data_IF_709293203643
#
_entry.id   IF_709293203643
#
_cell.length_a   1.000
_cell.length_b   1.000
_cell.length_c   1.000
_cell.angle_alpha   90.00
_cell.angle_beta   90.00
_cell.angle_gamma   90.00
#
_symmetry.space_group_name_H-M   'P 1'
#
loop_
_entity.id
_entity.type
_entity.pdbx_description
1 polymer ?
#
# COMPACT_ATOMS: atom_id res chain seq x y z
N UNK A 1 -18.92 -14.19 -23.11
CA UNK A 1 -17.06 -13.87 -23.52
C UNK A 1 -16.13 -14.85 -23.81
N UNK A 2 -15.70 -15.23 -22.02
CA UNK A 2 -14.64 -16.59 -21.72
C UNK A 2 -14.95 -17.99 -22.11
N UNK A 3 -15.71 -18.62 -22.69
CA UNK A 3 -16.31 -19.70 -23.33
C UNK A 3 -15.77 -19.72 -24.90
N UNK A 4 -16.06 -18.29 -25.55
CA UNK A 4 -15.70 -18.86 -26.65
C UNK A 4 -13.73 -18.25 -27.15
N UNK A 5 -13.23 -17.41 -26.53
CA UNK A 5 -12.19 -17.05 -25.99
C UNK A 5 -11.58 -18.12 -25.65
N UNK A 6 -11.89 -19.36 -25.12
CA UNK A 6 -11.35 -20.64 -24.37
C UNK A 6 -11.23 -21.43 -25.86
N UNK A 7 -11.82 -21.63 -26.49
CA UNK A 7 -12.55 -21.99 -27.89
C UNK A 7 -11.16 -21.71 -28.78
N UNK A 8 -11.23 -20.23 -28.83
CA UNK A 8 -10.35 -19.95 -29.68
C UNK A 8 -8.56 -19.61 -29.42
N UNK A 9 -8.88 -20.36 -27.96
CA UNK A 9 -6.75 -20.25 -27.83
C UNK A 9 -6.53 -21.99 -27.42
N UNK A 10 -7.47 -22.76 -27.54
CA UNK A 10 -7.39 -23.95 -27.85
C UNK A 10 -5.93 -24.47 -28.94
N UNK A 11 -6.17 -24.49 -29.90
CA UNK A 11 -5.18 -24.69 -30.36
C UNK A 11 -3.51 -23.87 -30.14
N UNK A 12 -3.77 -22.90 -29.58
CA UNK A 12 -2.53 -22.18 -28.94
C UNK A 12 -2.20 -23.41 -27.70
N UNK A 13 -3.14 -22.97 -26.69
CA UNK A 13 -2.43 -24.24 -25.74
C UNK A 13 -1.95 -25.61 -26.05
N UNK A 14 -2.51 -26.20 -26.81
CA UNK A 14 -2.11 -27.61 -27.71
C UNK A 14 -0.71 -27.16 -28.23
N UNK A 15 -0.14 -26.10 -28.67
CA UNK A 15 1.30 -25.51 -29.07
C UNK A 15 2.09 -25.38 -28.06
N UNK A 16 1.37 -25.05 -27.14
CA UNK A 16 2.14 -24.31 -25.48
C UNK A 16 1.51 -24.76 -24.60
N UNK A 17 2.13 -25.90 -23.77
CA UNK A 17 1.49 -26.36 -23.02
C UNK A 17 1.58 -25.68 -21.70
N UNK A 18 0.79 -25.10 -20.81
CA UNK A 18 1.36 -24.66 -19.71
C UNK A 18 1.11 -25.33 -18.55
N UNK A 19 2.03 -25.74 -17.67
CA UNK A 19 2.21 -26.04 -16.36
C UNK A 19 0.19 -26.61 -15.70
N UNK A 20 -0.17 -27.53 -15.74
CA UNK A 20 -1.47 -27.55 -14.94
C UNK A 20 -1.01 -27.69 -13.28
N UNK A 21 0.27 -27.56 -12.56
CA UNK A 21 0.28 -27.90 -11.31
C UNK A 21 0.17 -26.46 -10.81
N UNK A 22 -0.34 -26.36 -9.49
CA UNK A 22 -0.65 -24.87 -9.17
C UNK A 22 1.02 -24.43 -8.55
N UNK A 23 0.96 -23.33 -8.63
CA UNK A 23 2.27 -22.76 -8.10
C UNK A 23 2.08 -23.61 -6.49
N UNK A 24 3.57 -23.23 -6.37
CA UNK A 24 3.74 -24.18 -5.07
C UNK A 24 2.87 -23.36 -3.54
N UNK A 25 2.06 -23.60 -3.00
CA UNK A 25 2.00 -22.70 -1.70
C UNK A 25 2.42 -22.89 -0.75
N UNK A 26 2.82 -21.58 -0.25
CA UNK A 26 3.30 -21.66 1.36
C UNK A 26 2.97 -22.43 1.88
N UNK A 27 3.68 -23.61 3.37
CA UNK A 27 3.14 -23.83 4.67
C UNK A 27 2.92 -22.37 5.62
N UNK A 28 1.57 -22.08 5.56
CA UNK A 28 1.72 -21.05 6.52
C UNK A 28 1.28 -20.88 8.06
N UNK A 29 1.08 -22.52 8.43
CA UNK A 29 1.00 -22.88 9.98
C UNK A 29 1.90 -22.50 10.27
N UNK A 30 3.43 -22.84 10.52
CA UNK A 30 4.63 -22.43 11.36
C UNK A 30 4.57 -20.69 11.57
N UNK A 31 4.04 -20.14 10.59
CA UNK A 31 4.03 -18.59 10.95
C UNK A 31 2.77 -18.22 11.54
N UNK A 32 1.80 -19.02 11.52
CA UNK A 32 0.21 -18.67 11.89
C UNK A 32 0.54 -18.93 13.95
N UNK A 33 1.30 -20.16 13.57
CA UNK A 33 1.72 -19.97 15.49
C UNK A 33 2.82 -19.56 15.74
N UNK A 34 3.47 -19.32 15.26
CA UNK A 34 4.23 -18.56 15.90
C UNK A 34 3.96 -16.78 16.40
N UNK A 35 3.47 -16.59 15.42
CA UNK A 35 2.44 -15.22 15.20
C UNK A 35 1.20 -15.23 16.32
N UNK A 36 0.83 -16.67 16.69
CA UNK A 36 0.04 -16.54 17.89
C UNK A 36 0.60 -17.14 19.67
N UNK A 37 2.12 -17.17 18.95
CA UNK A 37 2.70 -17.26 20.19
C UNK A 37 3.57 -15.80 20.55
N UNK A 38 3.81 -14.62 19.77
CA UNK A 38 4.44 -13.26 19.80
C UNK A 38 3.28 -12.84 20.96
N UNK A 39 4.63 -12.40 21.62
CA UNK A 39 4.03 -11.40 23.05
C UNK A 39 4.48 -9.92 23.07
N UNK A 40 5.31 -9.66 22.00
CA UNK A 40 5.78 -8.05 21.78
C UNK A 40 5.37 -8.16 20.36
N UNK A 41 5.53 -6.96 19.96
CA UNK A 41 5.71 -5.90 18.51
C UNK A 41 6.71 -6.60 18.10
N UNK A 42 8.08 -6.25 18.76
CA UNK A 42 9.20 -6.82 17.75
C UNK A 42 8.94 -8.23 17.31
N UNK A 43 8.34 -9.62 17.98
CA UNK A 43 8.25 -10.70 17.66
C UNK A 43 6.96 -10.63 16.48
N UNK A 44 6.11 -9.85 16.50
CA UNK A 44 5.02 -10.26 15.39
C UNK A 44 6.05 -9.41 14.58
N UNK A 45 6.48 -8.15 14.31
CA UNK A 45 7.60 -7.96 13.46
C UNK A 45 8.20 -8.88 12.57
N UNK A 46 9.16 -9.92 13.63
CA UNK A 46 9.91 -10.71 13.24
C UNK A 46 9.39 -11.88 12.23
N UNK A 47 8.32 -12.53 12.84
CA UNK A 47 7.57 -13.03 11.82
C UNK A 47 7.27 -12.98 10.21
N UNK A 48 6.36 -11.31 10.45
CA UNK A 48 6.00 -11.16 9.33
C UNK A 48 6.92 -10.45 8.75
N UNK A 49 8.41 -10.36 8.66
CA UNK A 49 9.33 -9.94 7.45
C UNK A 49 9.48 -10.94 7.56
N UNK A 50 10.18 -11.96 7.76
CA UNK A 50 10.13 -13.33 7.70
C UNK A 50 9.26 -14.04 6.11
N UNK A 51 7.76 -13.76 6.73
CA UNK A 51 6.86 -14.18 5.72
C UNK A 51 7.33 -13.24 4.40
N UNK A 52 7.24 -12.06 4.87
CA UNK A 52 7.24 -11.23 3.34
C UNK A 52 8.47 -11.45 2.57
N UNK A 53 9.42 -11.76 3.34
CA UNK A 53 10.76 -12.03 2.78
C UNK A 53 10.74 -13.48 1.76
N UNK A 54 10.11 -14.28 2.43
CA UNK A 54 10.02 -15.72 1.97
C UNK A 54 8.86 -15.18 0.38
N UNK A 55 8.01 -14.63 0.82
CA UNK A 55 7.00 -14.21 -0.52
C UNK A 55 7.30 -13.39 -1.64
N UNK A 56 8.66 -12.72 -1.35
CA UNK A 56 8.99 -11.25 -2.34
C UNK A 56 9.44 -12.11 -3.73
N UNK A 57 10.07 -13.12 -3.79
CA UNK A 57 10.35 -13.56 -4.93
C UNK A 57 9.49 -14.08 -5.91
N UNK A 58 8.42 -14.69 -5.16
CA UNK A 58 7.14 -14.72 -5.75
C UNK A 58 6.16 -13.70 -6.42
N UNK A 59 5.85 -12.82 -4.99
CA UNK A 59 5.29 -11.42 -6.20
C UNK A 59 6.36 -10.83 -7.12
N UNK A 60 7.74 -11.07 -6.97
CA UNK A 60 8.33 -9.87 -8.05
C UNK A 60 8.18 -10.81 -9.20
N UNK A 61 8.15 -12.49 -9.48
CA UNK A 61 8.05 -13.09 -10.77
C UNK A 61 6.71 -12.62 -11.16
N UNK A 62 5.13 -12.99 -10.39
CA UNK A 62 4.00 -12.66 -10.53
C UNK A 62 4.05 -10.95 -11.12
N UNK A 63 4.31 -9.79 -10.91
CA UNK A 63 4.43 -8.54 -10.91
C UNK A 63 5.05 -8.28 -12.55
N UNK A 64 6.48 -9.16 -12.83
CA UNK A 64 7.45 -8.94 -14.18
C UNK A 64 6.36 -9.41 -15.14
N UNK A 65 5.76 -10.72 -14.46
CA UNK A 65 4.73 -11.01 -16.06
C UNK A 65 3.59 -10.26 -15.94
N UNK A 66 2.84 -9.69 -15.01
CA UNK A 66 1.85 -8.97 -15.67
C UNK A 66 2.40 -7.55 -15.99
N UNK A 67 3.43 -7.06 -16.11
CA UNK A 67 4.19 -6.17 -16.66
C UNK A 67 4.51 -6.62 -18.10
N UNK A 68 5.23 -7.60 -18.51
CA UNK A 68 4.98 -8.36 -19.49
C UNK A 68 3.77 -8.77 -20.59
N UNK A 69 2.68 -9.04 -19.63
CA UNK A 69 1.52 -8.77 -20.21
C UNK A 69 0.87 -7.66 -21.06
N UNK A 70 1.36 -6.77 -19.89
CA UNK A 70 0.53 -5.25 -20.22
C UNK A 70 1.44 -4.85 -21.76
N UNK A 71 2.05 -5.54 -21.52
CA UNK A 71 3.09 -4.86 -22.74
C UNK A 71 3.27 -5.01 -24.01
N UNK A 72 1.98 -6.81 -24.05
CA UNK A 72 1.86 -7.32 -25.01
C UNK A 72 1.29 -6.31 -26.46
N UNK A 73 2.17 -6.74 -27.54
CA UNK A 73 1.91 -5.81 -28.66
C UNK A 73 2.30 -4.39 -28.99
N UNK A 74 2.71 -3.77 -27.70
CA UNK A 74 3.43 -2.18 -27.34
C UNK A 74 1.70 -1.78 -26.67
N UNK A 75 0.49 -2.93 -26.80
CA UNK A 75 -0.41 -1.93 -26.03
C UNK A 75 -0.30 -1.36 -24.88
N UNK A 76 0.99 -1.08 -24.45
CA UNK A 76 0.89 0.25 -23.46
C UNK A 76 1.36 1.60 -23.29
N UNK A 77 1.66 1.42 -24.40
CA UNK A 77 2.20 2.97 -25.36
C UNK A 77 1.68 4.38 -24.85
N UNK A 78 0.07 3.66 -25.15
CA UNK A 78 -0.98 5.08 -25.13
C UNK A 78 -1.91 4.48 -24.11
N UNK A 79 -1.92 3.41 -23.20
CA UNK A 79 -2.82 2.82 -22.24
C UNK A 79 -3.94 3.97 -21.56
N UNK A 80 -4.80 3.98 -22.18
CA UNK A 80 -6.01 5.15 -21.31
C UNK A 80 -5.82 4.31 -19.73
N UNK A 81 -6.13 4.85 -19.13
CA UNK A 81 -6.69 4.56 -17.33
C UNK A 81 -8.12 3.79 -17.61
N UNK A 82 -7.82 3.09 -17.39
CA UNK A 82 -9.17 1.55 -16.97
C UNK A 82 -8.61 0.59 -18.89
N UNK A 83 -8.13 0.80 -19.16
CA UNK A 83 -7.85 -0.28 -20.40
C UNK A 83 -7.23 -1.57 -19.81
N UNK A 84 -7.30 -2.79 -20.51
CA UNK A 84 -6.78 -3.91 -20.16
C UNK A 84 -4.58 -3.68 -19.51
N UNK A 85 -3.88 -3.14 -20.48
CA UNK A 85 -2.56 -3.15 -20.16
C UNK A 85 -2.58 -1.96 -18.60
N UNK A 86 -3.50 -1.03 -18.68
CA UNK A 86 -3.48 -0.18 -17.63
C UNK A 86 -3.89 -0.78 -16.21
N UNK A 87 -4.60 -1.83 -15.90
CA UNK A 87 -5.08 -2.72 -15.18
C UNK A 87 -4.01 -3.51 -14.64
N UNK A 88 -3.86 -4.23 -15.73
CA UNK A 88 -2.23 -5.30 -15.48
C UNK A 88 -0.65 -4.47 -14.55
N UNK A 89 -0.81 -3.91 -15.53
CA UNK A 89 0.09 -2.98 -14.42
C UNK A 89 -0.16 -2.41 -13.63
N UNK A 90 -1.28 -1.59 -12.77
CA UNK A 90 -1.76 -1.34 -11.79
C UNK A 90 -2.01 -2.75 -10.58
N UNK A 91 -1.77 -4.11 -11.64
CA UNK A 91 -1.72 -5.53 -10.17
C UNK A 91 -0.41 -5.73 -10.33
N UNK A 92 0.56 -5.60 -11.22
CA UNK A 92 1.42 -5.45 -10.80
C UNK A 92 1.85 -4.51 -9.78
N UNK A 93 2.16 -3.60 -9.55
CA UNK A 93 2.21 -2.92 -8.67
C UNK A 93 1.78 -2.79 -7.53
N UNK A 94 0.49 -3.35 -7.72
CA UNK A 94 -0.10 -3.24 -6.12
C UNK A 94 0.45 -4.95 -5.33
N UNK A 95 1.02 -6.17 -6.45
CA UNK A 95 1.28 -7.01 -5.94
C UNK A 95 2.87 -6.55 -4.89
N UNK A 96 3.87 -5.26 -5.34
CA UNK A 96 4.75 -5.13 -4.98
C UNK A 96 4.43 -4.31 -3.65
N UNK A 97 3.69 -3.58 -3.61
CA UNK A 97 3.20 -2.55 -3.08
C UNK A 97 2.73 -3.34 -1.80
N UNK A 98 2.47 -4.37 -1.58
CA UNK A 98 1.65 -5.00 -0.45
C UNK A 98 3.15 -5.48 0.26
N UNK A 99 3.95 -5.46 -0.05
CA UNK A 99 5.31 -6.10 0.71
C UNK A 99 5.79 -4.46 0.94
N UNK A 100 5.70 -3.44 0.59
CA UNK A 100 6.16 -2.07 0.99
C UNK A 100 5.18 -1.38 1.93
N UNK A 101 4.13 -1.57 1.98
CA UNK A 101 2.66 -1.26 2.74
C UNK A 101 2.90 -2.23 4.35
N UNK A 102 3.19 -3.54 4.26
CA UNK A 102 3.47 -4.45 5.46
C UNK A 102 4.63 -4.21 6.10
N UNK A 103 5.94 -3.57 5.57
CA UNK A 103 6.85 -2.85 6.15
C UNK A 103 7.26 -1.67 6.91
N UNK A 104 5.84 -0.84 6.43
CA UNK A 104 5.71 0.77 6.57
C UNK A 104 5.03 0.05 7.91
N UNK A 105 3.88 -0.80 8.26
CA UNK A 105 3.13 -0.93 9.23
C UNK A 105 3.88 -1.68 9.68
N UNK A 106 4.79 -2.39 10.19
CA UNK A 106 5.66 -3.33 11.29
C UNK A 106 6.58 -1.75 11.70
N UNK A 107 7.32 -0.85 10.85
CA UNK A 107 8.27 0.56 11.64
C UNK A 107 7.20 1.11 11.99
N UNK A 108 6.32 0.92 11.72
CA UNK A 108 4.89 2.42 12.63
C UNK A 108 4.73 1.74 14.43
N UNK A 109 4.41 0.41 14.23
CA UNK A 109 4.13 -0.26 15.10
C UNK A 109 5.32 -0.50 16.20
N UNK A 110 6.41 -0.54 15.85
CA UNK A 110 7.71 -0.66 16.53
C UNK A 110 8.20 0.73 16.84
N UNK A 111 8.29 1.50 16.52
CA UNK A 111 8.10 3.16 16.94
C UNK A 111 6.87 3.12 17.75
N UNK A 112 5.84 3.32 17.47
CA UNK A 112 4.68 3.05 18.76
C UNK A 112 5.34 2.18 20.04
N UNK A 113 6.00 1.08 20.17
CA UNK A 113 6.13 0.85 21.49
C UNK A 113 7.33 1.09 21.76
N UNK A 114 8.61 1.48 20.94
CA UNK A 114 10.09 1.75 21.28
C UNK A 114 10.42 3.07 21.41
N UNK A 115 9.71 4.02 20.61
CA UNK A 115 10.21 5.57 21.00
C UNK A 115 8.85 6.24 20.51
N UNK A 116 8.22 5.98 21.42
CA UNK A 116 6.71 6.72 21.42
C UNK A 116 6.52 8.16 22.09
N UNK A 117 6.54 9.22 20.99
CA UNK A 117 6.19 10.23 20.33
C UNK A 117 6.23 10.99 21.51
N UNK A 118 6.87 12.25 22.03
CA UNK A 118 6.60 12.52 23.47
C UNK A 118 4.88 13.27 23.41
N UNK A 119 4.38 12.72 24.73
CA UNK A 119 2.69 13.08 24.91
C UNK A 119 3.21 14.85 24.66
N UNK A 120 1.96 15.52 23.74
CA UNK A 120 1.62 16.55 23.62
C UNK A 120 0.94 17.29 25.29
N UNK A 121 1.87 17.98 25.63
CA UNK A 121 2.25 18.61 27.05
C UNK A 121 0.87 18.91 27.49
N UNK A 122 -0.55 18.72 28.18
CA UNK A 122 -1.47 19.37 28.25
C UNK A 122 -0.78 20.86 28.48
N UNK A 123 -1.13 21.87 27.51
CA UNK A 123 -1.29 23.02 27.64
C UNK A 123 -2.13 23.45 28.80
N UNK A 124 -1.90 24.03 30.04
CA UNK A 124 -2.49 24.66 31.17
C UNK A 124 -3.82 25.35 30.50
N UNK A 125 -5.10 24.81 30.35
CA UNK A 125 -6.22 25.25 30.38
C UNK A 125 -7.71 25.02 31.39
N UNK A 126 -6.89 24.77 31.96
CA UNK A 126 -8.32 24.74 33.11
C UNK A 126 -7.91 26.26 33.25
N UNK A 127 -8.79 27.28 33.17
CA UNK A 127 -9.08 28.32 33.40
C UNK A 127 -9.70 29.25 32.70
N UNK A 128 -11.14 29.93 32.96
CA UNK A 128 -11.66 31.09 32.35
C UNK A 128 -12.77 31.10 31.10
N UNK A 129 -14.00 30.45 31.16
CA UNK A 129 -15.52 30.90 30.31
C UNK A 129 -13.94 32.22 29.60
N UNK A 130 -14.38 31.99 28.42
CA UNK A 130 -13.89 33.96 27.67
C UNK A 130 -15.26 33.86 26.47
N UNK A 131 -16.42 34.69 26.59
CA UNK A 131 -17.19 34.98 25.93
C UNK A 131 -16.22 35.54 24.44
N UNK A 132 -17.03 35.14 23.73
CA UNK A 132 -16.95 35.40 22.16
C UNK A 132 -16.37 36.90 21.80
N UNK A 133 -15.17 37.05 21.57
CA UNK A 133 -14.80 38.70 21.10
C UNK A 133 -14.36 38.31 19.73
N UNK A 134 -15.00 39.26 19.13
CA UNK A 134 -14.74 39.82 17.51
C UNK A 134 -13.20 40.03 17.22
N UNK A 135 -12.50 40.02 16.39
CA UNK A 135 -11.70 40.82 16.06
C UNK A 135 -11.33 41.90 16.20
N UNK A 136 -10.09 43.10 16.66
CA UNK A 136 -10.22 44.66 16.57
C UNK A 136 -9.95 44.93 15.02
N UNK A 137 -10.75 46.29 15.04
CA UNK A 137 -11.13 47.11 14.03
C UNK A 137 -9.69 47.68 13.31
N UNK A 138 -9.13 48.19 12.46
CA UNK A 138 -8.09 48.49 12.19
C UNK A 138 -8.02 50.32 12.49
N UNK A 139 -7.21 50.44 12.71
CA UNK A 139 -6.96 52.41 13.43
C UNK A 139 -6.92 53.23 11.95
N UNK A 140 -8.12 54.59 11.95
CA UNK A 140 -8.45 54.95 11.41
C UNK A 140 -7.35 56.21 11.22
N UNK A 141 -6.82 56.58 10.15
CA UNK A 141 -6.25 57.66 9.54
C UNK A 141 -6.50 58.93 9.63
N UNK A 142 -6.11 59.72 10.68
CA UNK A 142 -6.37 61.01 10.71
C UNK A 142 -5.91 62.18 9.93
N UNK A 143 -7.15 62.93 9.63
CA UNK A 143 -6.51 64.07 8.48
C UNK A 143 -5.51 65.01 8.52
N UNK A 144 -5.01 64.80 7.18
CA UNK A 144 -3.99 65.85 7.07
C UNK A 144 -4.74 66.73 6.25
N UNK A 145 -3.82 68.00 6.20
CA UNK A 145 -4.31 69.40 6.40
C UNK A 145 -4.59 70.23 4.96
N UNK A 146 -4.99 71.36 5.47
CA UNK A 146 -4.99 72.91 4.80
C UNK A 146 -6.56 72.97 4.05
N UNK A 147 -6.66 74.60 4.77
CA UNK A 147 -6.84 75.76 4.44
C UNK A 147 -6.66 76.83 5.43
#
# INVERSE_FOLDING_TARGET
MKRWAQRDAQPFRAAYPLPDQPWPAPDLTPYLDALAAARTPAEIDAVTDHVLDAAEPALRVLSDYLVAAARWKQENRDAAKGSPSHLLMTAASRALSALALADEAGLNRLRAAYDPAPAPTASADASRGATASLPPAPPSTGPGPRR
#
